data_IF_712742751919
#
_entry.id   IF_712742751919
#
_cell.length_a   1.000
_cell.length_b   1.000
_cell.length_c   1.000
_cell.angle_alpha   90.00
_cell.angle_beta   90.00
_cell.angle_gamma   90.00
#
_symmetry.space_group_name_H-M   'P 1'
#
loop_
_entity.id
_entity.type
_entity.pdbx_description
1 polymer ?
#
# COMPACT_ATOMS: atom_id res chain seq x y z
N UNK A 1 11.90 6.99 4.30
CA UNK A 1 9.93 7.68 3.72
C UNK A 1 10.20 7.69 2.37
N UNK A 2 9.03 6.94 1.44
CA UNK A 2 9.41 7.72 0.00
C UNK A 2 8.75 8.75 -0.01
N UNK A 3 9.02 9.69 -0.64
CA UNK A 3 8.47 11.41 -1.80
C UNK A 3 8.39 11.16 -2.61
N UNK A 4 8.81 10.05 -3.64
CA UNK A 4 8.73 10.08 -5.15
C UNK A 4 6.84 9.92 -5.26
N UNK A 5 6.81 10.49 -6.40
CA UNK A 5 4.90 11.13 -6.92
C UNK A 5 4.72 9.68 -7.00
N UNK A 6 5.53 8.47 -7.24
CA UNK A 6 4.79 7.21 -7.70
C UNK A 6 3.97 7.20 -6.26
N UNK A 7 4.78 7.38 -5.08
CA UNK A 7 3.92 6.30 -4.14
C UNK A 7 2.93 7.48 -3.40
N UNK A 8 3.19 8.68 -3.33
CA UNK A 8 2.38 9.55 -3.05
C UNK A 8 1.02 9.42 -3.94
N UNK A 9 0.55 8.98 -5.31
CA UNK A 9 0.00 8.30 -5.65
C UNK A 9 -1.03 7.37 -6.22
N UNK A 10 0.31 6.29 -5.17
CA UNK A 10 -0.60 4.96 -4.77
C UNK A 10 -1.45 5.07 -3.12
N UNK A 11 -1.00 5.96 -2.46
CA UNK A 11 -1.09 6.50 -1.09
C UNK A 11 -2.58 7.87 -1.19
N UNK A 12 -2.57 8.34 -2.55
CA UNK A 12 -3.38 9.22 -2.60
C UNK A 12 -4.69 8.42 -3.24
N UNK A 13 -4.26 7.08 -4.01
CA UNK A 13 -5.49 6.50 -4.75
C UNK A 13 -6.23 5.19 -3.49
N UNK A 14 -5.25 4.84 -2.64
CA UNK A 14 -5.57 3.84 -1.18
C UNK A 14 -6.71 4.49 -0.40
N UNK A 15 -8.04 4.44 -1.10
CA UNK A 15 -8.72 5.19 -0.48
C UNK A 15 -9.60 4.51 0.85
N UNK A 16 -9.33 3.17 0.80
CA UNK A 16 -9.11 2.30 2.28
C UNK A 16 -8.28 2.61 3.68
N UNK A 17 -7.33 3.00 2.65
CA UNK A 17 -5.95 3.63 3.74
C UNK A 17 -6.37 4.70 4.45
N UNK A 18 -6.90 5.85 3.44
CA UNK A 18 -6.67 7.29 3.87
C UNK A 18 -7.98 7.02 4.92
N UNK A 19 -8.98 6.38 4.76
CA UNK A 19 -10.22 6.71 5.32
C UNK A 19 -10.24 6.45 6.71
N UNK A 20 -9.39 5.06 7.11
CA UNK A 20 -8.91 4.66 7.98
C UNK A 20 -7.92 5.32 8.87
N UNK A 21 -6.89 6.24 7.89
CA UNK A 21 -5.80 7.08 8.93
C UNK A 21 -6.40 8.02 10.26
N UNK A 22 -6.19 7.95 11.09
CA UNK A 22 -6.20 8.63 12.28
C UNK A 22 -4.72 9.61 12.08
N UNK A 23 -5.25 10.62 11.66
CA UNK A 23 -3.82 11.71 12.19
C UNK A 23 -3.22 11.86 13.48
N UNK A 24 -1.90 11.72 13.95
CA UNK A 24 -1.21 11.48 14.63
C UNK A 24 0.11 12.12 14.64
N UNK A 25 0.60 12.96 15.54
CA UNK A 25 1.83 13.85 15.59
C UNK A 25 3.18 13.03 15.18
N UNK A 26 3.81 13.82 14.08
CA UNK A 26 4.86 13.20 13.79
C UNK A 26 4.22 11.95 12.29
N UNK A 27 3.22 11.92 11.97
CA UNK A 27 2.68 11.45 10.51
C UNK A 27 3.67 12.12 9.38
N UNK A 28 3.73 11.82 8.40
CA UNK A 28 3.62 12.51 7.10
C UNK A 28 2.55 12.63 5.74
N UNK A 29 2.82 13.43 6.11
CA UNK A 29 1.20 14.06 4.59
C UNK A 29 1.96 15.13 3.45
N UNK A 30 1.77 14.63 2.53
CA UNK A 30 1.34 15.56 1.50
C UNK A 30 0.36 16.32 1.15
N UNK A 31 0.89 17.50 1.18
CA UNK A 31 -0.44 18.84 1.04
C UNK A 31 -0.68 18.82 -0.01
N UNK A 32 -2.13 18.97 -0.49
CA UNK A 32 -2.34 18.92 -1.45
C UNK A 32 -2.65 20.53 -2.03
N UNK A 33 -2.63 21.38 -1.56
CA UNK A 33 -2.87 22.67 -1.98
C UNK A 33 -1.18 22.91 -2.29
N UNK A 34 -0.39 22.64 -1.67
CA UNK A 34 1.03 23.43 -1.63
C UNK A 34 1.83 22.65 -2.76
N UNK A 35 1.97 21.07 -2.48
CA UNK A 35 2.53 20.24 -3.46
C UNK A 35 3.84 19.77 -2.36
N UNK A 36 3.90 20.01 -1.07
CA UNK A 36 4.72 19.53 -0.32
C UNK A 36 4.25 18.66 0.66
N UNK A 37 5.42 17.79 1.15
CA UNK A 37 5.23 16.81 2.09
C UNK A 37 5.48 17.59 3.43
N UNK A 38 4.71 17.34 4.70
CA UNK A 38 5.45 18.34 5.55
C UNK A 38 4.98 16.72 6.61
N UNK A 39 5.20 17.01 8.00
CA UNK A 39 5.08 16.62 9.38
C UNK A 39 4.04 16.90 9.43
N UNK A 40 2.97 16.23 10.36
CA UNK A 40 2.22 16.88 11.18
C UNK A 40 2.54 17.30 12.49
N UNK A 41 2.17 18.40 12.59
CA UNK A 41 2.56 18.92 13.94
C UNK A 41 1.66 18.06 15.02
N UNK A 42 1.45 18.18 16.78
CA UNK A 42 0.39 18.21 17.62
C UNK A 42 -0.60 18.74 17.43
N UNK A 43 -2.09 18.29 16.86
CA UNK A 43 -2.99 18.76 16.58
C UNK A 43 -4.21 18.84 17.87
N UNK A 44 -5.44 19.92 17.63
CA UNK A 44 -6.52 19.47 18.15
C UNK A 44 -7.39 18.73 17.60
N UNK A 45 -8.71 18.20 18.29
CA UNK A 45 -9.38 17.30 17.09
C UNK A 45 -9.82 17.81 15.84
N UNK A 46 -10.66 19.04 16.23
CA UNK A 46 -11.31 19.63 15.16
C UNK A 46 -10.35 20.26 14.16
N UNK A 47 -9.03 20.08 14.12
CA UNK A 47 -8.10 20.62 13.43
C UNK A 47 -7.90 18.69 12.19
N UNK A 48 -8.07 17.67 12.88
CA UNK A 48 -7.40 16.21 12.34
C UNK A 48 -8.81 16.50 11.06
N UNK A 49 -9.41 16.72 11.35
CA UNK A 49 -10.70 17.30 10.25
C UNK A 49 -10.34 17.67 8.73
N UNK A 50 -9.92 18.68 8.87
CA UNK A 50 -9.18 19.55 7.85
C UNK A 50 -8.22 18.84 7.60
N UNK A 51 -7.72 18.39 7.79
CA UNK A 51 -5.66 17.59 7.56
C UNK A 51 -6.84 16.23 6.82
N UNK A 52 -7.72 15.34 6.98
CA UNK A 52 -7.81 14.15 6.71
C UNK A 52 -8.61 14.46 4.72
N UNK A 53 -9.26 15.99 5.33
CA UNK A 53 -9.46 16.45 4.06
C UNK A 53 -8.47 16.80 3.09
N UNK A 54 -7.76 17.59 3.35
CA UNK A 54 -6.90 18.42 2.57
C UNK A 54 -5.57 17.82 2.31
N UNK A 55 -5.13 17.07 3.07
CA UNK A 55 -3.81 15.89 3.05
C UNK A 55 -3.75 14.21 2.62
N UNK A 56 -2.62 13.96 2.30
CA UNK A 56 -2.76 12.32 2.20
C UNK A 56 -1.29 12.12 2.97
N UNK A 57 -2.45 11.05 3.11
CA UNK A 57 -1.37 10.02 4.29
C UNK A 57 -0.22 9.53 3.78
N UNK A 58 1.10 9.49 4.16
CA UNK A 58 2.16 8.75 3.80
C UNK A 58 2.56 8.33 4.66
N UNK A 59 2.35 7.21 4.95
CA UNK A 59 2.33 6.08 5.97
C UNK A 59 4.34 5.33 5.43
N UNK A 60 4.87 5.76 6.91
CA UNK A 60 6.10 5.27 6.75
C UNK A 60 6.26 3.74 6.91
N UNK A 61 7.56 3.10 6.60
CA UNK A 61 7.41 1.26 6.47
C UNK A 61 7.49 0.88 8.27
N UNK A 62 7.68 1.35 9.31
CA UNK A 62 6.91 0.57 10.44
C UNK A 62 5.90 1.08 10.48
N UNK A 63 5.05 1.75 10.10
CA UNK A 63 3.70 2.06 10.28
C UNK A 63 2.57 1.00 9.23
N UNK A 64 3.60 1.02 7.83
CA UNK A 64 2.96 -0.21 6.90
C UNK A 64 3.17 -1.33 7.86
N UNK A 65 4.54 -1.36 8.27
CA UNK A 65 4.31 -2.88 9.09
C UNK A 65 3.87 -3.00 10.14
N UNK A 66 3.21 -2.01 10.86
CA UNK A 66 2.55 -1.90 12.04
C UNK A 66 0.72 -2.75 11.50
N UNK A 67 0.11 -1.59 10.57
CA UNK A 67 -0.95 -2.33 9.44
C UNK A 67 -0.98 -3.69 9.35
N UNK A 68 -0.06 -4.15 8.88
CA UNK A 68 -0.12 -5.56 8.31
C UNK A 68 -0.33 -6.63 9.65
N UNK A 69 0.64 -6.11 10.64
CA UNK A 69 0.86 -6.94 11.72
C UNK A 69 -0.83 -6.90 12.40
N UNK A 70 -0.95 -5.64 12.30
CA UNK A 70 -2.59 -5.52 13.13
C UNK A 70 -3.88 -6.43 11.94
N UNK A 71 -3.45 -6.82 10.71
CA UNK A 71 -4.33 -7.60 10.03
C UNK A 71 -3.98 -8.80 10.94
N UNK A 72 -2.50 -9.50 10.50
CA UNK A 72 -2.35 -10.47 10.97
C UNK A 72 -2.16 -11.12 12.51
N UNK A 73 -3.16 -10.90 13.49
CA UNK A 73 -3.21 -10.99 15.08
C UNK A 73 -2.94 -12.66 14.94
N UNK A 74 -3.56 -14.10 14.27
CA UNK A 74 -3.27 -15.06 14.67
C UNK A 74 -2.11 -15.50 13.00
N UNK A 75 -1.67 -16.53 13.55
CA UNK A 75 -0.55 -17.78 12.40
C UNK A 75 0.54 -17.29 12.40
N UNK A 76 1.42 -18.16 12.78
CA UNK A 76 2.75 -18.67 12.15
C UNK A 76 3.32 -18.55 10.90
N UNK A 77 2.39 -18.28 10.10
CA UNK A 77 2.78 -17.52 8.60
C UNK A 77 3.33 -16.66 8.05
N UNK A 78 3.08 -15.29 9.34
CA UNK A 78 3.38 -13.93 9.04
C UNK A 78 5.19 -13.84 8.97
N UNK A 79 5.74 -15.15 9.93
CA UNK A 79 6.77 -15.23 10.00
C UNK A 79 7.60 -15.40 8.88
N UNK A 80 6.67 -16.07 7.79
CA UNK A 80 7.00 -16.29 6.80
C UNK A 80 7.20 -15.05 5.25
N UNK A 81 5.67 -14.21 5.92
CA UNK A 81 6.18 -13.36 4.50
C UNK A 81 6.50 -11.70 5.65
N UNK A 82 6.71 -11.63 6.41
CA UNK A 82 7.33 -10.98 6.37
C UNK A 82 8.81 -10.86 6.62
N UNK A 83 9.46 -12.09 6.73
CA UNK A 83 10.80 -12.54 6.78
C UNK A 83 11.24 -12.92 5.30
N UNK A 84 10.03 -13.02 4.47
CA UNK A 84 10.30 -12.99 2.72
C UNK A 84 10.25 -11.66 2.31
N UNK A 85 9.42 -10.44 2.96
CA UNK A 85 10.02 -9.01 2.93
C UNK A 85 11.27 -8.55 3.14
N UNK A 86 11.52 -9.01 4.59
CA UNK A 86 13.16 -8.61 4.91
C UNK A 86 14.30 -10.02 4.14
N UNK A 87 13.87 -10.35 3.78
CA UNK A 87 14.32 -11.36 3.13
C UNK A 87 14.94 -10.75 1.33
N UNK A 88 13.41 -10.29 0.77
CA UNK A 88 13.76 -9.83 -0.60
C UNK A 88 14.58 -8.68 -0.21
N UNK A 89 14.27 -8.01 0.51
CA UNK A 89 14.90 -6.37 1.12
C UNK A 89 16.39 -6.73 1.05
N UNK A 90 17.27 -7.78 1.50
CA UNK A 90 18.39 -8.59 2.06
C UNK A 90 18.96 -9.29 0.45
N UNK A 91 18.12 -10.15 -0.21
CA UNK A 91 18.30 -11.48 -1.19
C UNK A 91 17.59 -11.08 -2.38
N UNK A 92 17.91 -10.22 -3.51
CA UNK A 92 17.84 -9.91 -4.41
C UNK A 92 18.02 -11.44 -5.64
N UNK A 93 16.70 -12.60 -5.83
CA UNK A 93 17.06 -13.01 -7.04
C UNK A 93 15.75 -14.13 -7.30
N UNK A 94 14.10 -13.87 -6.61
CA UNK A 94 13.04 -14.31 -7.01
C UNK A 94 11.68 -13.52 -7.52
N UNK A 95 11.64 -13.43 -8.78
CA UNK A 95 10.44 -13.18 -9.49
C UNK A 95 10.46 -11.28 -9.80
N UNK A 96 11.63 -11.03 -10.73
CA UNK A 96 11.77 -9.94 -11.16
C UNK A 96 10.69 -9.16 -12.20
N UNK A 97 9.75 -9.72 -12.32
CA UNK A 97 9.15 -9.35 -13.80
C UNK A 97 7.62 -8.34 -13.21
N UNK A 98 6.90 -8.90 -12.71
CA UNK A 98 5.91 -7.59 -11.45
C UNK A 98 6.44 -6.79 -10.70
N UNK A 99 7.97 -6.64 -10.20
CA UNK A 99 8.75 -5.96 -9.57
C UNK A 99 8.96 -4.42 -10.76
N UNK A 100 9.01 -4.46 -11.57
CA UNK A 100 9.97 -3.33 -12.17
C UNK A 100 8.92 -1.95 -12.04
N UNK A 101 7.91 -1.74 -11.49
CA UNK A 101 7.46 -0.22 -11.07
C UNK A 101 7.61 0.09 -9.70
N UNK A 102 7.97 -1.39 -8.59
CA UNK A 102 8.11 -0.90 -7.10
C UNK A 102 9.30 -0.53 -6.58
N UNK A 103 9.69 0.80 -6.48
CA UNK A 103 11.69 0.91 -6.07
C UNK A 103 11.78 0.97 -4.62
N UNK A 104 10.65 0.88 -3.87
CA UNK A 104 11.07 0.99 -2.34
C UNK A 104 10.29 0.33 -1.49
N UNK A 105 10.81 -0.25 -0.36
CA UNK A 105 10.38 -1.19 0.54
C UNK A 105 8.66 -0.80 1.44
N UNK A 106 8.41 0.69 1.14
CA UNK A 106 7.01 1.09 1.33
C UNK A 106 5.84 1.11 0.43
N UNK A 107 6.49 1.28 -0.92
CA UNK A 107 5.65 0.98 -2.39
C UNK A 107 5.42 -0.78 -2.17
N UNK A 108 6.66 -1.67 -1.73
CA UNK A 108 6.13 -2.85 -1.72
C UNK A 108 5.17 -3.30 -0.56
N UNK A 109 5.64 -2.89 0.66
CA UNK A 109 4.89 -3.06 1.74
C UNK A 109 3.28 -2.68 1.32
N UNK A 110 3.04 -1.54 1.29
CA UNK A 110 1.71 -1.07 0.45
C UNK A 110 0.92 -1.69 -0.65
N UNK A 111 1.52 -2.08 -1.68
CA UNK A 111 1.26 -2.85 -2.41
C UNK A 111 0.82 -4.56 -1.75
N UNK A 112 1.61 -5.17 -1.30
CA UNK A 112 1.41 -6.22 -0.72
C UNK A 112 0.12 -6.26 -0.02
N UNK A 113 0.39 -4.95 1.32
CA UNK A 113 -1.15 -5.17 1.93
C UNK A 113 -2.28 -4.98 0.97
N UNK A 114 -2.09 -3.81 -0.22
CA UNK A 114 -3.33 -4.16 -1.02
C UNK A 114 -3.93 -5.36 -1.86
N UNK A 115 -3.00 -6.12 -1.62
CA UNK A 115 -3.27 -7.41 -2.72
C UNK A 115 -4.00 -8.07 -1.48
N UNK A 116 -3.49 -8.21 -0.28
CA UNK A 116 -3.76 -9.43 0.47
C UNK A 116 -5.12 -8.93 1.08
N UNK A 117 -5.19 -7.97 1.31
CA UNK A 117 -6.21 -7.31 2.38
C UNK A 117 -7.41 -6.61 1.33
N UNK A 118 -7.44 -5.72 0.07
CA UNK A 118 -8.34 -5.33 -0.70
C UNK A 118 -8.63 -6.16 -2.18
N UNK A 119 -7.38 -7.47 -2.40
CA UNK A 119 -7.43 -8.08 -3.62
C UNK A 119 -7.22 -7.14 -4.80
N UNK A 120 -6.36 -5.99 -4.58
CA UNK A 120 -6.01 -5.04 -5.93
C UNK A 120 -4.49 -5.21 -5.75
N UNK A 121 -4.19 -4.58 -7.20
CA UNK A 121 -2.48 -4.72 -7.70
C UNK A 121 -2.30 -3.36 -8.38
N UNK A 122 -1.09 -2.42 -7.84
CA UNK A 122 -0.47 -1.66 -8.56
C UNK A 122 -0.24 -2.15 -9.51
N UNK A 123 -0.40 -1.49 -11.14
CA UNK A 123 -0.08 -1.61 -12.28
C UNK A 123 1.06 -0.32 -12.63
N UNK A 124 1.54 0.95 -11.97
CA UNK A 124 2.03 2.10 -12.01
C UNK A 124 1.27 3.17 -12.11
N UNK A 125 0.10 3.25 -12.23
CA UNK A 125 -1.00 4.16 -12.33
C UNK A 125 -2.21 4.05 -11.78
N UNK A 126 -2.17 2.81 -10.99
CA UNK A 126 -3.98 2.84 -10.51
C UNK A 126 -3.81 1.00 -9.94
N UNK A 127 -5.10 1.62 -9.31
CA UNK A 127 -5.56 0.01 -7.96
C UNK A 127 -6.32 -0.99 -8.80
N UNK A 128 -5.70 -1.61 -9.87
CA UNK A 128 -6.22 -2.87 -10.68
C UNK A 128 -7.29 -4.02 -9.47
N UNK A 129 -8.96 -4.19 -9.80
CA UNK A 129 -9.76 -5.27 -8.84
C UNK A 129 -8.55 -6.25 -10.10
N UNK A 130 -9.34 -7.58 -9.59
CA UNK A 130 -8.79 -8.68 -9.97
C UNK A 130 -9.24 -9.09 -11.53
N UNK A 131 -10.57 -8.30 -12.04
CA UNK A 131 -11.42 -8.35 -13.04
C UNK A 131 -10.34 -7.02 -13.84
N UNK A 132 -10.11 -6.50 -13.23
CA UNK A 132 -9.17 -5.43 -14.01
C UNK A 132 -7.64 -5.71 -14.55
N UNK A 133 -6.70 -6.42 -13.80
CA UNK A 133 -5.88 -6.75 -14.12
C UNK A 133 -5.72 -8.25 -15.29
N UNK A 134 -6.55 -9.03 -14.43
CA UNK A 134 -6.71 -9.87 -15.74
C UNK A 134 -6.47 -9.32 -17.08
N UNK A 135 -7.50 -8.25 -17.78
CA UNK A 135 -7.91 -7.95 -19.01
C UNK A 135 -5.90 -6.79 -19.28
N UNK A 136 -5.70 -5.98 -18.08
CA UNK A 136 -4.65 -5.44 -18.58
C UNK A 136 -3.35 -6.80 -19.28
N UNK A 137 -3.33 -7.95 -18.41
CA UNK A 137 -1.87 -8.53 -18.66
C UNK A 137 -2.79 -9.47 -20.13
N UNK A 138 -4.28 -8.73 -20.40
CA UNK A 138 -4.69 -9.95 -21.48
C UNK A 138 -4.78 -11.70 -21.51
N UNK A 139 -5.18 -12.41 -19.81
CA UNK A 139 -5.10 -13.86 -19.21
C UNK A 139 -6.01 -14.03 -20.04
N UNK A 140 -6.01 -15.60 -20.51
CA UNK A 140 -6.76 -16.59 -21.36
C UNK A 140 -8.10 -16.73 -20.02
N UNK A 141 -9.50 -17.31 -20.31
CA UNK A 141 -10.56 -17.46 -19.58
C UNK A 141 -10.20 -18.26 -18.17
N UNK A 142 -9.55 -19.40 -18.62
CA UNK A 142 -9.13 -20.59 -17.75
C UNK A 142 -8.28 -19.78 -16.78
N UNK A 143 -7.42 -18.83 -16.49
CA UNK A 143 -6.23 -18.29 -15.57
C UNK A 143 -7.40 -17.33 -14.89
N UNK A 144 -8.48 -16.85 -15.28
CA UNK A 144 -9.69 -15.85 -14.57
C UNK A 144 -10.49 -16.76 -13.74
N UNK A 145 -10.55 -18.30 -13.68
CA UNK A 145 -11.27 -18.91 -12.58
C UNK A 145 -10.26 -19.04 -11.24
N UNK A 146 -8.76 -19.07 -11.57
CA UNK A 146 -8.10 -19.35 -10.65
C UNK A 146 -7.74 -18.29 -9.77
N UNK A 147 -8.02 -17.34 -10.33
CA UNK A 147 -7.48 -15.73 -9.37
C UNK A 147 -8.79 -15.46 -9.12
N UNK A 148 -10.40 -15.98 -9.70
CA UNK A 148 -11.23 -15.81 -9.10
C UNK A 148 -11.67 -16.74 -7.83
N UNK A 149 -11.18 -17.47 -7.38
CA UNK A 149 -11.15 -18.77 -6.55
C UNK A 149 -10.06 -18.17 -5.38
N UNK A 150 -9.19 -17.80 -5.75
CA UNK A 150 -7.90 -17.14 -4.90
C UNK A 150 -8.73 -15.99 -4.00
N UNK A 151 -9.50 -15.22 -4.85
CA UNK A 151 -9.74 -13.52 -4.23
C UNK A 151 -11.28 -13.88 -3.64
N UNK A 152 -12.05 -15.21 -3.56
CA UNK A 152 -13.24 -15.67 -2.50
C UNK A 152 -12.88 -16.10 -1.67
N UNK A 153 -11.61 -16.15 -1.64
CA UNK A 153 -11.32 -16.88 0.24
C UNK A 153 -11.13 -15.93 1.55
#
# INVERSE_FOLDING_TARGET
>A
MDTSTEYITMCRQAQELQERWKPSEGDFVFHKLDGNVVTLPALPELAKVVVVTSCTWLPRLDQLVDLVREHYINISTIQQSAIRVLCSLFDCEHNISLLHSIQTPEQYILSELYQEKYSKWWNGEDWLSPAAYIVWYGMSTEQQEDIKKWAKE
#
